data_IF_944353372197
#
_entry.id   IF_944353372197
#
_cell.length_a   1.000
_cell.length_b   1.000
_cell.length_c   1.000
_cell.angle_alpha   90.00
_cell.angle_beta   90.00
_cell.angle_gamma   90.00
#
_symmetry.space_group_name_H-M   'P 1'
#
loop_
_entity.id
_entity.type
_entity.pdbx_description
1 polymer ?
#
# COMPACT_ATOMS: atom_id res chain seq x y z
N UNK A 1 43.64 -23.85 6.82
CA UNK A 1 43.56 -22.50 6.76
C UNK A 1 41.91 -22.07 6.77
N UNK A 2 41.20 -23.18 5.83
CA UNK A 2 39.99 -23.28 5.36
C UNK A 2 38.99 -22.62 7.29
N UNK A 3 39.06 -23.39 8.24
CA UNK A 3 38.45 -23.47 9.41
C UNK A 3 38.56 -22.39 9.64
N UNK A 4 39.39 -21.39 9.72
CA UNK A 4 39.45 -19.45 10.44
C UNK A 4 38.44 -19.05 8.95
N UNK A 5 38.99 -18.95 8.25
CA UNK A 5 38.06 -18.39 7.22
C UNK A 5 36.08 -18.37 7.27
N UNK A 6 35.70 -19.94 7.61
CA UNK A 6 34.41 -20.24 7.71
C UNK A 6 33.86 -19.54 8.85
N UNK A 7 34.82 -19.56 10.01
CA UNK A 7 34.63 -18.83 11.46
C UNK A 7 34.31 -17.53 11.08
N UNK A 8 35.45 -16.79 10.66
CA UNK A 8 35.05 -14.97 10.58
C UNK A 8 33.55 -14.87 9.31
N UNK A 9 33.40 -15.75 8.17
CA UNK A 9 32.36 -15.29 7.64
C UNK A 9 30.80 -15.75 8.57
N UNK A 10 30.94 -16.93 9.35
CA UNK A 10 30.12 -16.92 10.11
C UNK A 10 29.27 -15.93 10.96
N UNK A 11 30.20 -15.27 12.03
CA UNK A 11 30.75 -14.13 12.51
C UNK A 11 30.31 -12.72 11.96
N UNK A 12 30.35 -12.59 10.56
CA UNK A 12 29.77 -11.64 9.69
C UNK A 12 28.26 -11.94 9.46
N UNK A 13 27.95 -13.09 9.16
CA UNK A 13 26.71 -13.35 8.96
C UNK A 13 25.60 -13.23 10.12
N UNK A 14 26.22 -13.53 11.53
CA UNK A 14 25.72 -13.44 12.55
C UNK A 14 25.38 -12.02 12.73
N UNK A 15 26.64 -11.21 12.93
CA UNK A 15 26.52 -9.81 12.91
C UNK A 15 25.11 -8.66 12.28
N UNK A 16 25.02 -9.57 10.68
CA UNK A 16 24.11 -8.81 9.41
C UNK A 16 22.73 -9.64 10.06
N UNK A 17 22.51 -10.45 10.42
CA UNK A 17 21.58 -10.96 11.03
C UNK A 17 21.07 -10.29 12.26
N UNK A 18 21.53 -9.89 13.24
CA UNK A 18 21.54 -9.13 13.96
C UNK A 18 20.77 -7.97 13.38
N UNK A 19 21.50 -7.63 12.66
CA UNK A 19 21.20 -5.89 12.40
C UNK A 19 19.98 -6.15 11.35
N UNK A 20 19.66 -6.72 10.55
CA UNK A 20 18.50 -6.84 9.67
C UNK A 20 17.07 -7.17 10.83
N UNK A 21 17.29 -8.50 11.80
CA UNK A 21 16.40 -8.17 12.58
C UNK A 21 15.93 -7.27 13.41
N UNK A 22 16.88 -6.43 13.75
CA UNK A 22 16.94 -5.15 14.26
C UNK A 22 16.31 -3.86 13.44
N UNK A 23 16.68 -3.90 11.91
CA UNK A 23 15.54 -3.17 11.37
C UNK A 23 13.87 -3.44 11.04
N UNK A 24 14.15 -4.63 10.98
CA UNK A 24 12.87 -5.13 10.90
C UNK A 24 11.58 -4.99 12.01
N UNK A 25 12.58 -5.39 13.13
CA UNK A 25 11.23 -4.88 14.71
C UNK A 25 11.64 -3.57 14.45
N UNK A 26 12.28 -2.64 13.99
CA UNK A 26 11.75 -0.77 13.53
C UNK A 26 11.06 -0.35 13.09
N UNK A 27 10.64 -1.55 11.84
CA UNK A 27 9.58 -1.38 10.95
C UNK A 27 8.63 -1.54 11.28
N UNK A 28 8.49 -2.86 11.80
CA UNK A 28 7.37 -3.23 12.60
C UNK A 28 6.53 -1.95 13.29
N UNK A 29 7.26 -1.80 14.42
CA UNK A 29 7.14 -1.08 15.88
C UNK A 29 6.60 0.72 15.02
N UNK A 30 7.47 0.65 14.23
CA UNK A 30 7.00 2.25 12.95
C UNK A 30 5.48 2.08 12.11
N UNK A 31 5.28 0.81 11.88
CA UNK A 31 4.01 0.41 10.94
C UNK A 31 2.69 0.71 12.18
N UNK A 32 2.91 -0.21 13.39
CA UNK A 32 2.37 0.03 14.17
C UNK A 32 1.82 1.10 14.65
N UNK A 33 3.20 2.26 14.71
CA UNK A 33 2.62 3.63 15.27
C UNK A 33 1.98 4.40 14.34
N UNK A 34 2.26 4.40 12.85
CA UNK A 34 1.36 5.01 11.91
C UNK A 34 -0.01 4.53 11.77
N UNK A 35 -0.41 3.17 11.63
CA UNK A 35 -1.88 2.58 12.29
C UNK A 35 -2.77 3.28 13.45
N UNK A 36 -1.77 3.91 14.11
CA UNK A 36 -2.87 5.08 15.03
C UNK A 36 -3.25 6.85 14.58
N UNK A 37 -2.51 7.06 13.92
CA UNK A 37 -3.12 7.96 12.67
C UNK A 37 -4.32 8.45 12.51
N UNK A 38 -5.42 9.43 13.02
CA UNK A 38 -6.76 9.43 12.33
C UNK A 38 -6.75 10.31 11.16
N UNK A 39 -5.39 10.87 10.65
CA UNK A 39 -5.46 12.89 9.47
C UNK A 39 -5.42 11.27 8.19
N UNK A 40 -4.47 10.30 8.28
CA UNK A 40 -4.54 9.48 7.06
C UNK A 40 -5.70 8.63 7.69
N UNK A 41 -6.52 8.16 6.20
CA UNK A 41 -7.69 6.93 6.66
C UNK A 41 -6.49 5.66 6.22
N UNK A 42 -5.94 5.28 7.45
CA UNK A 42 -4.99 4.02 7.14
C UNK A 42 -5.61 2.86 7.24
N UNK A 43 -6.74 2.60 7.79
CA UNK A 43 -8.15 2.05 7.69
C UNK A 43 -8.43 1.33 6.78
N UNK A 44 -8.57 2.04 5.48
CA UNK A 44 -8.63 2.06 4.13
C UNK A 44 -8.14 1.58 3.41
N UNK A 45 -6.34 1.44 3.73
CA UNK A 45 -5.40 0.57 3.02
C UNK A 45 -4.93 -0.38 3.04
N UNK A 46 -4.83 -0.55 4.72
CA UNK A 46 -3.90 -1.20 5.61
C UNK A 46 -5.42 -2.12 6.64
N UNK A 47 -5.02 -3.81 6.87
CA UNK A 47 -5.56 -3.96 8.00
C UNK A 47 -4.68 -4.89 8.86
N UNK A 48 -5.10 -5.07 10.16
CA UNK A 48 -4.30 -5.83 11.23
C UNK A 48 -5.12 -6.78 11.24
N UNK A 49 -3.94 -8.14 10.73
CA UNK A 49 -4.78 -9.60 10.94
C UNK A 49 -3.71 -10.18 12.11
N UNK A 50 -3.90 -11.28 12.87
CA UNK A 50 -2.93 -12.31 13.67
C UNK A 50 -1.95 -11.85 13.92
N UNK A 51 -2.12 -10.37 14.45
CA UNK A 51 -1.01 -9.14 14.74
C UNK A 51 0.33 -8.72 13.62
N UNK A 52 0.31 -8.79 12.04
CA UNK A 52 0.63 -8.30 11.28
C UNK A 52 -0.24 -7.47 10.43
N UNK A 53 0.69 -6.36 9.88
CA UNK A 53 -0.33 -5.24 9.36
C UNK A 53 -0.06 -5.51 7.80
N UNK A 54 -1.36 -5.80 7.09
CA UNK A 54 -1.50 -6.14 6.03
C UNK A 54 -2.12 -4.71 4.80
N UNK A 55 -1.20 -3.93 4.27
CA UNK A 55 -1.35 -2.59 3.09
C UNK A 55 -1.66 -3.31 1.85
N UNK A 56 -2.78 -3.00 1.24
CA UNK A 56 -3.05 -2.35 -0.37
C UNK A 56 -2.39 -1.29 -0.70
N UNK A 57 -2.16 -1.24 -1.72
CA UNK A 57 -2.20 0.56 -2.69
C UNK A 57 -3.03 1.10 -3.19
N UNK A 58 -4.01 0.61 -3.25
CA UNK A 58 -5.60 1.32 -3.11
C UNK A 58 -6.24 0.96 -2.25
N UNK A 59 -7.05 1.69 -2.43
CA UNK A 59 -8.76 1.86 -1.04
C UNK A 59 -9.49 0.45 -1.52
N UNK A 60 -9.81 -0.08 -0.37
CA UNK A 60 -11.28 -1.43 -0.67
C UNK A 60 -11.76 -0.58 -2.21
N UNK A 61 -12.28 -1.96 -2.86
CA UNK A 61 -13.01 -1.82 -3.70
C UNK A 61 -12.65 -0.75 -5.26
N UNK A 62 -11.60 -0.23 -4.81
CA UNK A 62 -10.72 0.20 -5.99
C UNK A 62 -9.69 -0.93 -6.80
N UNK A 63 -9.82 -0.62 -8.35
CA UNK A 63 -9.14 -1.53 -8.61
C UNK A 63 -7.45 -1.03 -9.37
N UNK A 64 -6.18 -1.43 -8.84
CA UNK A 64 -5.31 -0.98 -9.55
C UNK A 64 -5.02 -1.19 -10.53
N UNK A 65 -4.39 -0.63 -11.06
CA UNK A 65 -3.40 -0.62 -12.75
C UNK A 65 -2.33 0.56 -12.61
N UNK A 66 -1.05 -0.17 -12.79
CA UNK A 66 0.42 0.62 -12.37
C UNK A 66 0.77 1.41 -10.86
N UNK A 67 0.37 2.83 -11.08
CA UNK A 67 0.28 3.38 -10.13
C UNK A 67 -0.65 4.88 -9.65
N UNK A 68 -1.75 3.68 -10.53
CA UNK A 68 -3.12 4.61 -10.44
C UNK A 68 -4.41 3.53 -10.01
N UNK A 69 -5.26 3.81 -9.29
CA UNK A 69 -6.77 3.28 -8.62
C UNK A 69 -7.98 4.10 -9.02
N UNK A 70 -8.78 2.77 -9.68
CA UNK A 70 -9.81 3.24 -10.25
C UNK A 70 -11.07 2.69 -9.55
N UNK A 71 -11.79 3.66 -9.76
CA UNK A 71 -12.97 3.28 -8.87
C UNK A 71 -14.52 3.65 -9.96
N UNK A 72 -15.38 2.30 -9.90
CA UNK A 72 -16.32 2.30 -10.90
C UNK A 72 -17.88 2.25 -10.39
N UNK A 73 -18.20 3.36 -10.07
CA UNK A 73 -19.54 3.93 -9.10
C UNK A 73 -20.94 2.69 -9.89
N UNK A 74 -21.20 1.84 -9.79
CA UNK A 74 -22.26 1.21 -10.33
C UNK A 74 -23.59 0.92 -9.75
N UNK A 75 -23.63 1.27 -8.68
CA UNK A 75 -25.08 1.60 -8.15
C UNK A 75 -25.99 2.12 -8.71
N UNK A 76 -27.20 1.65 -8.92
CA UNK A 76 -28.51 1.87 -9.48
C UNK A 76 -28.95 2.99 -9.12
N UNK A 77 -29.07 3.93 -10.15
CA UNK A 77 -30.19 5.59 -10.00
C UNK A 77 -30.43 6.29 -9.41
N UNK A 78 -30.57 7.12 -9.48
CA UNK A 78 -29.87 8.22 -10.20
C UNK A 78 -28.66 7.89 -10.61
N UNK A 79 -28.35 7.89 -12.16
CA UNK A 79 -26.98 7.90 -12.55
C UNK A 79 -26.93 10.17 -11.88
N UNK A 80 -25.39 10.60 -11.53
CA UNK A 80 -24.80 11.72 -11.38
C UNK A 80 -25.27 12.60 -12.77
N UNK A 81 -25.12 13.73 -12.90
CA UNK A 81 -24.54 14.53 -14.09
C UNK A 81 -22.86 14.26 -13.74
N UNK A 82 -22.44 14.63 -15.06
CA UNK A 82 -21.02 14.67 -15.39
C UNK A 82 -20.58 15.55 -14.15
N UNK A 83 -20.89 16.86 -14.15
CA UNK A 83 -20.18 17.79 -12.81
C UNK A 83 -20.64 17.25 -11.57
N UNK A 84 -21.86 16.49 -10.98
CA UNK A 84 -21.56 15.74 -9.91
C UNK A 84 -20.88 14.81 -9.83
N UNK A 85 -20.61 14.00 -10.71
CA UNK A 85 -19.51 12.91 -10.58
C UNK A 85 -18.01 13.57 -10.54
N UNK A 86 -17.85 14.47 -11.14
CA UNK A 86 -16.66 15.18 -11.03
C UNK A 86 -16.48 15.87 -9.19
N UNK A 87 -17.02 16.45 -8.79
CA UNK A 87 -17.74 16.62 -7.39
C UNK A 87 -17.01 15.39 -6.63
N UNK A 88 -17.87 14.05 -7.10
CA UNK A 88 -17.46 13.46 -6.28
C UNK A 88 -16.48 12.22 -5.86
N UNK A 89 -16.02 12.44 -7.24
CA UNK A 89 -14.48 12.06 -7.32
C UNK A 89 -13.60 12.74 -6.39
N UNK A 90 -13.83 14.16 -6.60
CA UNK A 90 -13.03 14.75 -5.70
C UNK A 90 -13.06 14.62 -4.07
N UNK A 91 -14.37 14.58 -3.92
CA UNK A 91 -14.85 14.46 -2.41
C UNK A 91 -13.75 13.06 -2.01
N UNK A 92 -13.70 11.82 -3.16
CA UNK A 92 -13.40 10.64 -2.76
C UNK A 92 -11.31 10.89 -2.83
N UNK A 93 -11.10 12.20 -2.79
CA UNK A 93 -9.74 12.20 -3.20
C UNK A 93 -9.00 11.91 -4.42
N UNK A 94 -10.17 11.87 -5.80
CA UNK A 94 -9.36 11.21 -6.90
C UNK A 94 -10.29 12.31 -7.79
N UNK A 95 -9.84 12.46 -9.07
CA UNK A 95 -10.79 12.69 -10.29
C UNK A 95 -11.25 11.58 -11.12
N UNK A 96 -11.93 12.29 -11.68
CA UNK A 96 -12.79 11.51 -13.25
C UNK A 96 -11.68 11.22 -13.78
N UNK A 97 -11.92 9.56 -14.40
CA UNK A 97 -10.39 8.84 -15.04
C UNK A 97 -10.02 9.33 -16.57
N UNK A 98 -8.37 9.98 -16.53
CA UNK A 98 -8.24 10.30 -17.60
C UNK A 98 -7.38 9.25 -18.20
N UNK A 99 -7.83 8.77 -19.38
CA UNK A 99 -7.11 8.09 -20.32
C UNK A 99 -6.03 8.53 -20.66
N UNK A 100 -4.71 8.02 -20.48
CA UNK A 100 -3.48 8.36 -20.92
C UNK A 100 -2.66 7.40 -21.40
N UNK A 101 -2.98 6.57 -21.85
CA UNK A 101 -2.39 5.67 -22.87
C UNK A 101 -3.21 4.39 -23.49
N UNK A 102 -2.84 4.15 -24.55
CA UNK A 102 -3.64 2.89 -25.07
C UNK A 102 -3.92 1.51 -24.29
N UNK A 103 -2.91 1.14 -23.57
CA UNK A 103 -3.40 -0.04 -22.11
C UNK A 103 -4.07 0.76 -21.65
N UNK A 104 -4.12 1.82 -20.93
CA UNK A 104 -5.24 1.96 -20.20
C UNK A 104 -6.66 1.90 -20.97
N UNK A 105 -6.95 2.21 -22.09
CA UNK A 105 -8.12 2.06 -22.63
C UNK A 105 -8.37 0.78 -22.50
N UNK A 106 -7.46 0.00 -23.38
CA UNK A 106 -8.06 -1.71 -23.77
C UNK A 106 -8.37 -2.42 -22.56
N UNK A 107 -8.48 -2.03 -20.95
CA UNK A 107 -8.37 -2.59 -19.97
C UNK A 107 -9.61 -3.02 -19.63
#
# INVERSE_FOLDING_TARGET
MTNKMLQADKAALEKEKEELTAQRNQFESTLRFIMQFTNFPVSEYCTLTNEEVHCEPCNKNWIQNGSSCYFFWMDLAPWLTWGESQTRCTENKGHLVVIDTIEEQAR
#
